data_IF_133790695078
#
_entry.id   IF_133790695078
#
_cell.length_a   1.000
_cell.length_b   1.000
_cell.length_c   1.000
_cell.angle_alpha   90.00
_cell.angle_beta   90.00
_cell.angle_gamma   90.00
#
_symmetry.space_group_name_H-M   'P 1'
#
loop_
_entity.id
_entity.type
_entity.pdbx_description
1 polymer ?
#
# COMPACT_ATOMS: atom_id res chain seq x y z
N UNK A 1 0.63 -0.71 -16.00
CA UNK A 1 1.18 -0.37 -14.47
C UNK A 1 -0.29 -0.94 -13.85
N UNK A 2 0.03 -1.58 -12.31
CA UNK A 2 -0.80 -2.57 -11.66
C UNK A 2 -1.90 -2.10 -10.80
N UNK A 3 -2.87 -1.84 -11.20
CA UNK A 3 -4.36 -0.96 -10.69
C UNK A 3 -5.08 -1.84 -9.55
N UNK A 4 -5.03 -3.06 -10.16
CA UNK A 4 -5.49 -4.11 -8.89
C UNK A 4 -4.94 -4.47 -7.72
N UNK A 5 -3.50 -3.62 -7.94
CA UNK A 5 -2.62 -4.28 -6.21
C UNK A 5 -2.98 -3.00 -5.73
N UNK A 6 -2.76 -1.48 -6.63
CA UNK A 6 -3.44 -0.72 -5.93
C UNK A 6 -5.20 -0.83 -5.00
N UNK A 7 -6.00 -1.13 -5.85
CA UNK A 7 -7.11 -1.35 -5.16
C UNK A 7 -6.96 -2.07 -3.86
N UNK A 8 -6.14 -3.17 -4.36
CA UNK A 8 -6.22 -4.36 -2.81
C UNK A 8 -5.09 -3.40 -1.89
N UNK A 9 -4.20 -2.44 -2.01
CA UNK A 9 -4.13 -1.90 -1.47
C UNK A 9 -4.88 -0.93 -0.04
N UNK A 10 -5.71 -0.38 -1.11
CA UNK A 10 -6.96 0.40 -0.27
C UNK A 10 -7.86 -0.72 0.18
N UNK A 11 -8.25 -2.12 0.18
CA UNK A 11 -9.33 -2.51 0.67
C UNK A 11 -8.11 -3.04 2.04
N UNK A 12 -6.87 -3.29 1.87
CA UNK A 12 -6.22 -3.56 3.09
C UNK A 12 -6.19 -2.60 4.06
N UNK A 13 -6.04 -0.89 4.03
CA UNK A 13 -6.36 -0.06 4.23
C UNK A 13 -7.76 0.38 5.16
N UNK A 14 -8.42 0.08 4.70
CA UNK A 14 -9.76 -0.20 4.84
C UNK A 14 -10.02 -1.34 5.87
N UNK A 15 -9.52 -2.48 5.77
CA UNK A 15 -9.64 -3.34 7.00
C UNK A 15 -8.70 -3.27 7.96
N UNK A 16 -7.33 -2.26 7.67
CA UNK A 16 -6.74 -1.80 8.80
C UNK A 16 -7.39 -0.53 9.45
N UNK A 17 -8.26 0.26 8.93
CA UNK A 17 -9.09 1.20 9.81
C UNK A 17 -10.37 0.83 10.88
N UNK A 18 -10.98 -0.62 10.27
CA UNK A 18 -11.84 -1.38 10.90
C UNK A 18 -11.19 -2.27 11.89
N UNK A 19 -10.53 -2.58 11.96
CA UNK A 19 -9.53 -3.43 13.22
C UNK A 19 -8.58 -2.25 14.09
N UNK A 20 -8.66 -0.96 13.96
CA UNK A 20 -8.20 -0.32 14.75
C UNK A 20 -9.01 0.23 15.34
N UNK A 21 -10.91 0.96 14.83
CA UNK A 21 -11.99 1.23 15.55
C UNK A 21 -12.04 -0.29 16.82
N UNK A 22 -11.59 -1.27 16.57
CA UNK A 22 -12.21 -2.63 17.29
C UNK A 22 -11.18 -2.49 17.98
N UNK A 23 -10.26 -2.14 18.22
CA UNK A 23 -9.34 -1.88 19.44
C UNK A 23 -8.11 -2.89 18.98
N UNK A 24 -7.74 -3.32 17.89
CA UNK A 24 -7.16 -4.39 17.61
C UNK A 24 -5.64 -4.35 17.02
N UNK A 25 -5.04 -3.49 17.55
CA UNK A 25 -4.20 -2.04 17.17
C UNK A 25 -2.92 -3.29 16.46
N UNK A 26 -2.36 -4.18 16.82
CA UNK A 26 -1.54 -4.85 16.23
C UNK A 26 -1.79 -5.51 15.08
N UNK A 27 -3.17 -6.04 14.95
CA UNK A 27 -3.83 -6.79 13.23
C UNK A 27 -3.92 -5.40 12.95
N UNK A 28 -4.29 -4.48 12.90
CA UNK A 28 -4.41 -2.99 12.39
C UNK A 28 -3.38 -2.64 11.61
N UNK A 29 -2.32 -2.23 12.68
CA UNK A 29 -0.87 -1.91 11.62
C UNK A 29 0.02 -3.03 10.93
N UNK A 30 -0.40 -4.44 10.74
CA UNK A 30 0.02 -5.76 10.26
C UNK A 30 -0.68 -5.26 8.71
N UNK A 31 -2.15 -5.17 9.04
CA UNK A 31 -2.80 -4.99 7.24
C UNK A 31 -2.52 -3.28 6.88
N UNK A 32 -2.05 -1.88 7.59
CA UNK A 32 -1.25 -1.03 7.32
C UNK A 32 -0.50 -1.18 6.66
N UNK A 33 1.26 -2.30 7.35
CA UNK A 33 2.49 -2.39 6.81
C UNK A 33 1.70 -3.33 5.42
N UNK A 34 0.88 -4.08 5.15
CA UNK A 34 0.74 -5.28 3.79
C UNK A 34 -0.03 -4.10 3.11
N UNK A 35 -1.24 -2.74 3.49
CA UNK A 35 -1.56 -1.88 2.89
C UNK A 35 -0.17 -1.16 1.81
N UNK A 36 0.72 -0.68 2.63
CA UNK A 36 1.84 -0.04 2.27
C UNK A 36 2.57 -0.30 1.47
N UNK A 37 2.54 -1.75 1.63
CA UNK A 37 3.60 -2.70 0.67
C UNK A 37 3.08 -2.82 -0.55
N UNK A 38 1.33 -3.29 -0.51
CA UNK A 38 1.23 -3.40 -2.01
C UNK A 38 0.97 -2.24 -2.97
N UNK A 39 0.69 -0.45 -1.71
CA UNK A 39 0.62 0.77 -2.68
C UNK A 39 1.85 0.86 -3.13
N UNK A 40 3.11 1.18 -2.23
CA UNK A 40 4.46 0.66 -3.10
C UNK A 40 5.06 -0.08 -4.32
N UNK A 41 4.71 -1.59 -4.75
CA UNK A 41 4.31 -2.43 -5.28
C UNK A 41 3.41 -2.25 -6.62
N UNK A 42 2.49 -1.47 -6.72
CA UNK A 42 1.72 -0.65 -7.40
C UNK A 42 2.72 0.52 -8.85
N UNK A 43 3.43 0.52 -8.27
CA UNK A 43 4.19 2.00 -8.74
C UNK A 43 5.23 1.06 -9.18
N UNK A 44 5.08 -0.15 -9.42
CA UNK A 44 6.52 -1.33 -9.30
C UNK A 44 6.15 -2.07 -10.56
N UNK A 45 5.16 -2.89 -10.26
CA UNK A 45 4.78 -4.61 -11.38
C UNK A 45 3.97 -3.97 -12.56
N UNK A 46 4.26 -4.65 -13.81
CA UNK A 46 3.69 -4.85 -14.76
C UNK A 46 2.61 -6.42 -14.37
N UNK A 47 1.43 -5.98 -15.42
CA UNK A 47 0.77 -6.86 -15.84
C UNK A 47 1.18 -7.96 -16.77
N UNK A 48 1.39 -9.37 -16.04
CA UNK A 48 2.07 -10.44 -17.52
C UNK A 48 1.74 -10.55 -18.24
N UNK A 49 1.61 -10.97 -19.28
CA UNK A 49 0.73 -11.30 -20.83
C UNK A 49 0.76 -12.29 -20.67
N UNK A 50 -0.76 -12.93 -20.42
CA UNK A 50 -1.12 -14.01 -20.20
C UNK A 50 -2.69 -14.11 -20.47
N UNK A 51 -3.08 -15.14 -20.63
CA UNK A 51 -4.98 -15.55 -20.31
C UNK A 51 -5.59 -14.78 -19.32
N UNK A 52 -5.17 -14.58 -18.31
CA UNK A 52 -5.52 -13.71 -16.78
C UNK A 52 -5.87 -12.04 -17.28
N UNK A 53 -5.11 -12.05 -17.98
CA UNK A 53 -5.01 -10.15 -18.06
C UNK A 53 -6.41 -9.55 -18.00
N UNK A 54 -6.72 -8.72 -17.56
CA UNK A 54 -7.80 -7.85 -17.57
C UNK A 54 -8.67 -8.90 -17.03
N UNK A 55 -8.36 -9.71 -15.65
CA UNK A 55 -9.32 -10.14 -15.07
C UNK A 55 -9.51 -10.46 -13.45
N UNK A 56 -10.16 -10.82 -13.02
CA UNK A 56 -9.76 -10.82 -11.48
C UNK A 56 -8.61 -11.85 -11.05
N UNK A 57 -7.82 -12.51 -11.91
CA UNK A 57 -6.94 -12.96 -11.40
C UNK A 57 -5.92 -12.59 -12.41
N UNK A 58 -5.82 -11.17 -13.05
CA UNK A 58 -4.59 -10.86 -13.19
C UNK A 58 -3.43 -11.00 -12.42
N UNK A 59 -2.11 -11.49 -13.02
CA UNK A 59 -1.00 -11.55 -12.54
C UNK A 59 0.29 -10.78 -12.72
N UNK A 60 0.61 -9.98 -11.95
CA UNK A 60 1.83 -8.94 -11.88
C UNK A 60 2.90 -9.61 -11.78
N UNK A 61 4.41 -9.40 -12.35
CA UNK A 61 5.14 -9.68 -12.45
C UNK A 61 5.71 -8.48 -12.26
N UNK A 62 7.06 -8.59 -11.30
CA UNK A 62 8.60 -7.39 -11.08
C UNK A 62 9.56 -8.49 -11.53
N UNK A 63 9.34 -8.84 -12.51
CA UNK A 63 10.55 -9.45 -13.71
C UNK A 63 11.96 -8.56 -13.13
N UNK A 64 11.24 -7.30 -13.40
CA UNK A 64 12.61 -5.87 -14.04
C UNK A 64 13.41 -5.49 -12.28
N UNK A 65 12.68 -5.77 -11.22
CA UNK A 65 12.90 -6.10 -9.73
C UNK A 65 13.33 -6.82 -8.97
N UNK A 66 15.01 -6.80 -8.59
CA UNK A 66 15.36 -7.80 -7.86
C UNK A 66 15.40 -7.48 -6.49
N UNK A 67 14.44 -7.69 -6.03
CA UNK A 67 13.93 -7.31 -4.52
C UNK A 67 14.74 -8.82 -3.74
N UNK A 68 15.77 -8.60 -3.20
CA UNK A 68 16.77 -9.41 -2.26
C UNK A 68 15.67 -9.62 -0.81
N UNK A 69 14.79 -8.70 -0.36
CA UNK A 69 12.92 -8.69 0.48
C UNK A 69 12.39 -7.98 -0.32
N UNK A 70 11.35 -8.74 -0.94
CA UNK A 70 9.92 -8.14 -1.27
C UNK A 70 9.16 -7.71 -0.20
N UNK A 71 9.00 -7.83 0.60
CA UNK A 71 8.03 -7.02 1.86
C UNK A 71 9.01 -6.30 2.25
N UNK A 72 10.29 -5.61 2.48
CA UNK A 72 11.30 -4.75 3.19
C UNK A 72 10.54 -2.98 2.36
N UNK A 73 9.75 -2.43 3.37
CA UNK A 73 9.44 -1.49 2.45
C UNK A 73 10.44 -0.20 2.14
N UNK A 74 11.60 -0.50 2.59
CA UNK A 74 12.69 0.49 2.26
C UNK A 74 13.47 -0.05 1.20
N UNK A 75 13.71 -1.36 1.03
CA UNK A 75 14.07 -1.80 -0.19
C UNK A 75 12.94 -2.02 -1.52
N UNK A 76 11.86 -2.02 -1.26
CA UNK A 76 10.61 -1.36 -2.13
C UNK A 76 10.30 -0.04 -2.16
N UNK A 77 10.75 0.95 -1.32
CA UNK A 77 10.87 2.54 -1.91
C UNK A 77 12.08 2.65 -2.76
N UNK A 78 13.32 1.91 -2.42
CA UNK A 78 14.32 1.93 -3.11
C UNK A 78 14.27 1.71 -4.46
N UNK A 79 13.15 1.36 -5.47
CA UNK A 79 13.24 1.08 -6.54
C UNK A 79 12.31 1.62 -7.37
N UNK A 80 11.44 2.15 -6.55
CA UNK A 80 10.40 3.27 -7.43
C UNK A 80 11.49 4.20 -7.92
N UNK A 81 10.99 4.90 -9.31
CA UNK A 81 11.47 5.60 -9.91
C UNK A 81 11.60 7.11 -9.12
N UNK A 82 12.54 7.26 -8.95
CA UNK A 82 12.60 8.89 -8.01
C UNK A 82 11.60 9.99 -8.71
N UNK A 83 11.39 10.45 -9.65
CA UNK A 83 10.42 11.36 -9.77
C UNK A 83 8.98 10.57 -9.75
N UNK A 84 9.00 9.42 -10.16
CA UNK A 84 7.37 9.22 -9.43
C UNK A 84 7.67 9.08 -8.00
N UNK A 85 8.45 8.88 -7.38
CA UNK A 85 8.59 8.78 -5.25
C UNK A 85 8.47 10.33 -5.33
N UNK A 86 8.91 11.31 -5.55
CA UNK A 86 8.51 12.78 -5.14
C UNK A 86 7.34 13.07 -5.84
N UNK A 87 6.76 12.68 -7.07
CA UNK A 87 5.67 13.62 -7.57
C UNK A 87 4.34 12.96 -6.82
N UNK A 88 4.22 11.22 -6.33
CA UNK A 88 3.22 11.01 -5.30
C UNK A 88 3.51 11.45 -3.68
N UNK A 89 4.50 12.36 -3.34
CA UNK A 89 4.84 12.82 -1.80
C UNK A 89 5.70 11.31 -1.27
N UNK A 90 5.65 10.17 -1.85
CA UNK A 90 6.79 8.98 -0.89
C UNK A 90 7.93 9.12 -0.74
N UNK A 91 8.52 10.25 -1.29
CA UNK A 91 10.33 10.49 -0.74
C UNK A 91 10.01 11.08 -0.02
N UNK A 92 8.91 11.66 1.01
CA UNK A 92 8.74 12.16 1.87
C UNK A 92 8.44 11.61 3.06
N UNK A 93 8.00 10.43 2.82
CA UNK A 93 8.11 8.90 3.96
C UNK A 93 9.17 8.12 4.37
N UNK A 94 10.01 8.35 3.78
CA UNK A 94 11.54 8.00 3.54
C UNK A 94 11.97 7.27 5.18
N UNK A 95 11.76 8.26 5.83
CA UNK A 95 12.21 8.01 7.48
C UNK A 95 11.18 6.94 8.62
N UNK A 96 9.60 7.32 7.97
CA UNK A 96 8.56 6.23 8.46
C UNK A 96 9.07 4.69 8.28
N UNK A 97 9.38 4.62 6.87
CA UNK A 97 9.29 3.20 5.74
C UNK A 97 10.91 2.82 6.47
N UNK A 98 11.78 3.67 6.45
CA UNK A 98 12.74 2.80 7.30
C UNK A 98 12.49 2.43 8.59
N UNK A 99 11.73 2.83 9.72
CA UNK A 99 11.30 2.54 10.91
C UNK A 99 10.24 1.12 10.95
N UNK A 100 9.76 1.06 9.98
CA UNK A 100 8.47 0.71 9.71
C UNK A 100 9.20 -0.64 8.81
N UNK A 101 10.09 -0.97 8.41
CA UNK A 101 10.31 -1.72 6.99
C UNK A 101 10.08 -3.73 6.99
N UNK A 102 9.84 -3.95 8.73
CA UNK A 102 10.04 -5.57 8.84
C UNK A 102 8.29 -5.18 9.23
N UNK A 103 7.54 -4.35 9.59
CA UNK A 103 6.20 -4.18 10.24
C UNK A 103 5.47 -5.15 9.80
N UNK A 104 5.12 -5.82 8.78
CA UNK A 104 4.23 -6.72 8.66
C UNK A 104 5.08 -8.14 8.65
N UNK A 105 6.51 -8.56 9.08
CA UNK A 105 6.69 -9.65 9.55
C UNK A 105 6.72 -9.39 10.97
N UNK A 106 7.15 -8.95 11.81
CA UNK A 106 7.20 -8.50 13.12
C UNK A 106 6.05 -8.47 13.83
N UNK A 107 4.96 -7.79 13.41
CA UNK A 107 4.21 -7.77 14.26
C UNK A 107 2.79 -9.01 14.08
N UNK A 108 3.30 -9.55 13.31
CA UNK A 108 2.40 -10.89 13.44
C UNK A 108 2.04 -11.71 14.07
N UNK A 109 3.47 -12.29 15.16
CA UNK A 109 3.69 -13.32 16.52
C UNK A 109 4.21 -12.28 17.30
N UNK A 110 3.52 -11.76 18.16
CA UNK A 110 3.60 -10.74 19.17
C UNK A 110 3.84 -11.27 20.24
N UNK A 111 4.04 -12.72 20.27
CA UNK A 111 4.46 -13.52 21.30
C UNK A 111 5.86 -13.96 21.79
N UNK A 112 6.35 -13.40 20.45
CA UNK A 112 7.81 -13.73 20.15
C UNK A 112 9.12 -13.32 21.24
N UNK A 113 9.96 -13.92 21.88
CA UNK A 113 10.62 -13.15 22.48
C UNK A 113 11.63 -11.87 21.89
N UNK A 114 11.43 -11.11 20.84
CA UNK A 114 12.19 -10.15 20.17
C UNK A 114 10.82 -9.35 19.46
N UNK A 115 9.55 -9.75 19.96
CA UNK A 115 8.49 -8.91 19.32
C UNK A 115 7.91 -7.15 19.91
N UNK A 116 7.99 -6.57 18.76
CA UNK A 116 7.83 -5.28 18.97
C UNK A 116 6.68 -5.02 20.38
N UNK A 117 6.73 -4.13 21.46
CA UNK A 117 5.82 -3.77 22.48
C UNK A 117 5.15 -3.43 22.57
N UNK A 118 4.39 -2.45 21.09
CA UNK A 118 3.40 -1.35 20.95
C UNK A 118 3.24 -1.71 19.15
N UNK A 119 2.28 -0.96 19.29
CA UNK A 119 1.65 -0.85 17.65
C UNK A 119 1.55 1.07 17.68
N UNK A 120 1.58 1.19 16.26
CA UNK A 120 0.87 2.29 16.36
C UNK A 120 0.10 2.67 14.92
N UNK A 121 -0.84 3.76 14.66
CA UNK A 121 -1.62 3.99 13.12
C UNK A 121 -0.81 4.84 12.05
N UNK A 122 0.37 5.15 12.35
CA UNK A 122 0.89 6.01 11.32
C UNK A 122 1.51 5.52 9.99
N UNK A 123 1.24 4.09 9.79
CA UNK A 123 1.18 3.56 8.65
C UNK A 123 -0.05 3.91 7.87
N UNK A 124 -0.89 3.64 8.64
CA UNK A 124 -2.42 3.69 7.98
C UNK A 124 -2.87 5.10 7.40
N UNK A 125 -1.86 6.26 8.74
CA UNK A 125 -2.55 7.44 8.32
C UNK A 125 -1.30 7.85 6.52
N UNK A 126 -0.69 7.54 6.61
CA UNK A 126 0.90 7.74 5.26
C UNK A 126 0.05 6.87 4.51
N UNK A 127 -0.30 5.90 4.31
CA UNK A 127 -1.54 5.21 3.26
C UNK A 127 -2.86 5.93 3.09
N UNK A 128 -3.35 6.37 3.60
CA UNK A 128 -4.39 7.11 3.32
C UNK A 128 -4.74 8.19 2.53
N UNK A 129 -3.10 8.96 3.28
CA UNK A 129 -2.49 9.91 2.55
C UNK A 129 -2.23 10.17 0.94
N UNK A 130 -1.21 9.33 0.89
CA UNK A 130 -0.59 8.44 -0.41
C UNK A 130 -1.47 7.95 -1.42
N UNK A 131 -2.78 7.38 -0.99
CA UNK A 131 -3.85 6.25 -2.12
C UNK A 131 -3.98 7.87 -3.09
N UNK A 132 -4.69 8.86 -2.69
CA UNK A 132 -5.14 9.99 -3.53
C UNK A 132 -4.22 10.33 -4.43
N UNK A 133 -2.94 10.36 -4.29
CA UNK A 133 -1.97 10.96 -4.98
C UNK A 133 -1.08 10.27 -5.88
N UNK A 134 -1.45 8.49 -5.37
CA UNK A 134 -1.13 7.24 -6.83
C UNK A 134 -2.41 6.87 -7.51
N UNK A 135 -3.59 7.77 -7.07
CA UNK A 135 -5.00 7.22 -8.27
C UNK A 135 -4.60 8.52 -8.81
N UNK A 136 -4.36 9.64 -8.47
CA UNK A 136 -4.05 11.02 -9.70
C UNK A 136 -3.05 10.18 -10.62
N UNK A 137 -1.71 9.91 -9.97
CA UNK A 137 -0.84 9.49 -10.56
C UNK A 137 -1.03 8.42 -12.10
N UNK A 138 -2.21 7.47 -11.52
CA UNK A 138 -2.78 6.53 -12.80
C UNK A 138 -2.92 6.87 -14.09
N UNK A 139 -4.24 8.34 -13.13
CA UNK A 139 -5.23 8.52 -13.91
C UNK A 139 -4.82 9.49 -14.71
N UNK A 140 -3.82 10.21 -14.37
CA UNK A 140 -2.76 11.57 -15.25
C UNK A 140 -2.04 10.61 -16.46
N UNK A 141 -1.52 9.50 -16.37
CA UNK A 141 -1.10 8.00 -17.11
C UNK A 141 -1.60 7.63 -18.34
N UNK A 142 -2.87 8.62 -18.34
CA UNK A 142 -3.83 7.95 -19.03
C UNK A 142 -4.80 6.10 -18.85
N UNK A 143 -4.92 5.74 -17.76
CA UNK A 143 -5.35 4.85 -17.01
C UNK A 143 -7.12 4.57 -17.54
N UNK A 144 -7.90 3.81 -17.84
CA UNK A 144 -9.45 3.58 -17.79
C UNK A 144 -10.07 2.96 -17.25
N UNK A 145 -9.36 2.46 -15.85
CA UNK A 145 -9.77 1.79 -15.10
C UNK A 145 -11.14 2.40 -14.32
N UNK A 146 -11.96 1.71 -14.32
CA UNK A 146 -13.58 1.71 -13.35
C UNK A 146 -13.05 1.87 -12.23
N UNK A 147 -12.33 1.34 -10.94
CA UNK A 147 -11.95 1.74 -10.32
C UNK A 147 -11.00 2.95 -9.94
N UNK A 148 -10.39 3.45 -10.30
CA UNK A 148 -9.63 4.70 -10.44
C UNK A 148 -10.65 5.69 -10.99
N UNK A 149 -11.46 5.82 -11.69
CA UNK A 149 -12.36 6.93 -11.88
C UNK A 149 -13.60 6.78 -10.92
N UNK A 150 -14.08 6.17 -10.29
CA UNK A 150 -14.44 5.96 -8.94
C UNK A 150 -13.75 6.71 -7.89
N UNK A 151 -12.68 5.86 -7.31
CA UNK A 151 -11.96 6.99 -6.79
C UNK A 151 -11.83 7.94 -6.47
N UNK A 152 -11.30 8.60 -8.12
CA UNK A 152 -11.06 10.15 -8.06
C UNK A 152 -12.15 10.91 -7.84
N UNK A 153 -13.41 10.47 -8.34
CA UNK A 153 -14.55 11.19 -8.14
C UNK A 153 -14.74 11.17 -6.16
N UNK A 154 -14.74 10.27 -5.62
CA UNK A 154 -14.95 10.11 -4.21
C UNK A 154 -13.79 10.53 -3.94
N UNK A 155 -12.80 11.21 -3.88
CA UNK A 155 -11.78 11.19 -3.11
C UNK A 155 -11.47 11.00 -1.36
N UNK A 156 -12.71 11.04 -0.83
CA UNK A 156 -13.38 11.21 0.49
C UNK A 156 -13.28 9.53 1.28
N UNK A 157 -13.25 8.68 0.32
CA UNK A 157 -13.19 7.32 0.31
C UNK A 157 -11.76 6.94 0.81
N UNK A 158 -11.21 7.76 0.31
CA UNK A 158 -9.37 7.45 0.88
C UNK A 158 -9.06 8.24 1.69
N UNK A 159 -9.86 9.13 2.49
CA UNK A 159 -9.21 9.75 3.74
C UNK A 159 -9.09 8.66 5.47
N UNK A 160 -8.38 8.95 6.05
CA UNK A 160 -8.00 8.42 7.24
C UNK A 160 -9.50 8.41 8.52
N UNK A 161 -10.20 9.50 8.33
CA UNK A 161 -11.55 10.34 8.49
C UNK A 161 -12.72 8.86 7.97
N UNK A 162 -12.48 8.77 6.36
CA UNK A 162 -13.90 8.23 6.15
C UNK A 162 -13.59 6.24 6.15
N UNK A 163 -12.36 6.05 6.57
CA UNK A 163 -12.23 4.70 6.00
C UNK A 163 -12.48 4.16 7.73
N UNK A 164 -12.57 5.03 8.80
CA UNK A 164 -12.44 4.31 9.91
C UNK A 164 -14.36 4.70 10.85
N UNK A 165 -15.15 5.08 9.72
CA UNK A 165 -16.12 5.14 10.28
C UNK A 165 -17.57 4.25 9.90
N UNK A 166 -17.07 2.72 10.34
CA UNK A 166 -17.94 1.88 10.06
C UNK A 166 -17.44 1.06 11.87
#
# INVERSE_FOLDING_TARGET
MAIWVLESAYRYAKASAVLLNAHLTFESEVNAALAMELLIKSLLVEAVDNPRRGTVLEQYSSRHIKLKDGHDLISLYSEVPKEIAEKVGLASQVGLLERKKDTFKSLRYIYEEKAPRGSDNLLLQTVCWLLPQVVDHFVQAGHEDKWLSYMKSNPQLMMASSIGTC
#
